data_IF_316967322096
#
_entry.id   IF_316967322096
#
_cell.length_a   1.000
_cell.length_b   1.000
_cell.length_c   1.000
_cell.angle_alpha   90.00
_cell.angle_beta   90.00
_cell.angle_gamma   90.00
#
_symmetry.space_group_name_H-M   'P 1'
#
loop_
_entity.id
_entity.type
_entity.pdbx_description
1 polymer ?
#
# COMPACT_ATOMS: atom_id res chain seq x y z
N UNK A 1 21.89 -20.74 57.40
CA UNK A 1 22.30 -20.94 55.69
C UNK A 1 21.72 -20.82 54.67
N UNK A 2 22.33 -19.76 53.31
CA UNK A 2 22.14 -18.99 52.64
C UNK A 2 22.58 -18.90 51.44
N UNK A 3 23.75 -20.11 51.38
CA UNK A 3 24.16 -20.16 50.17
C UNK A 3 23.44 -20.98 48.54
N UNK A 4 22.66 -21.77 49.26
CA UNK A 4 21.21 -22.67 47.80
C UNK A 4 20.65 -21.46 47.57
N UNK A 5 20.04 -20.44 48.12
CA UNK A 5 19.16 -19.06 47.67
C UNK A 5 19.80 -18.54 47.32
N UNK A 6 21.17 -17.74 47.47
CA UNK A 6 22.13 -17.15 46.72
C UNK A 6 22.83 -17.80 45.26
N UNK A 7 22.89 -18.90 45.05
CA UNK A 7 23.13 -19.69 43.59
C UNK A 7 21.53 -19.64 43.17
N UNK A 8 20.46 -20.33 43.28
CA UNK A 8 19.51 -19.96 42.89
C UNK A 8 18.68 -18.44 41.93
N UNK A 9 19.37 -17.00 42.95
CA UNK A 9 18.95 -16.26 42.04
C UNK A 9 20.01 -15.52 41.59
N UNK A 10 21.25 -16.09 41.49
CA UNK A 10 22.18 -16.09 40.57
C UNK A 10 21.95 -16.71 39.08
N UNK A 11 21.83 -17.73 39.46
CA UNK A 11 21.05 -18.42 37.76
C UNK A 11 20.11 -18.09 37.43
N UNK A 12 18.95 -17.44 37.73
CA UNK A 12 17.48 -16.89 37.91
C UNK A 12 18.10 -15.45 36.67
N UNK A 13 19.33 -14.99 37.81
CA UNK A 13 19.76 -13.61 37.20
C UNK A 13 20.70 -13.52 35.48
N UNK A 14 21.48 -14.92 35.73
CA UNK A 14 22.16 -15.23 34.32
C UNK A 14 21.01 -15.58 33.73
N UNK A 15 20.15 -16.64 33.64
CA UNK A 15 19.08 -16.61 32.53
C UNK A 15 18.28 -15.48 32.14
N UNK A 16 17.80 -14.82 32.66
CA UNK A 16 17.47 -13.58 32.47
C UNK A 16 18.47 -12.42 31.82
N UNK A 17 19.19 -12.36 32.09
CA UNK A 17 20.46 -11.62 31.36
C UNK A 17 20.50 -11.73 30.10
N UNK A 18 20.79 -13.04 29.74
CA UNK A 18 20.49 -14.01 28.26
C UNK A 18 19.56 -13.64 27.84
N UNK A 19 18.58 -13.89 28.14
CA UNK A 19 16.93 -14.03 27.82
C UNK A 19 16.64 -12.63 27.42
N UNK A 20 16.72 -11.94 28.29
CA UNK A 20 16.29 -10.46 28.06
C UNK A 20 16.48 -9.39 26.98
N UNK A 21 17.45 -9.44 26.34
CA UNK A 21 17.82 -8.99 24.86
C UNK A 21 17.19 -9.93 23.74
N UNK A 22 17.08 -11.29 23.63
CA UNK A 22 16.03 -12.07 22.92
C UNK A 22 15.07 -11.65 22.71
N UNK A 23 14.08 -11.50 23.90
CA UNK A 23 12.57 -10.76 24.04
C UNK A 23 12.82 -9.64 23.71
N UNK A 24 13.71 -8.59 24.14
CA UNK A 24 13.71 -7.29 23.32
C UNK A 24 13.26 -7.28 21.99
N UNK A 25 14.28 -7.47 21.26
CA UNK A 25 14.86 -7.62 19.73
C UNK A 25 12.95 -8.50 19.32
N UNK A 26 12.77 -9.44 19.36
CA UNK A 26 11.25 -10.15 19.11
C UNK A 26 10.17 -9.58 19.32
N UNK A 27 10.09 -8.18 20.51
CA UNK A 27 9.23 -7.30 20.38
C UNK A 27 9.03 -6.30 19.72
N UNK A 28 10.61 -5.29 19.52
CA UNK A 28 11.28 -4.85 18.45
C UNK A 28 10.54 -4.89 16.80
N UNK A 29 10.98 -6.33 16.82
CA UNK A 29 10.63 -6.99 15.69
C UNK A 29 8.79 -7.05 15.14
N UNK A 30 8.14 -7.01 16.18
CA UNK A 30 6.70 -7.23 16.00
C UNK A 30 6.12 -5.75 16.44
N UNK A 31 6.69 -5.10 17.16
CA UNK A 31 5.79 -3.37 17.19
C UNK A 31 6.63 -3.16 15.53
N UNK A 32 7.37 -3.04 14.91
CA UNK A 32 7.77 -2.73 14.25
C UNK A 32 7.05 -3.27 12.48
N UNK A 33 6.81 -4.28 12.55
CA UNK A 33 5.66 -5.18 11.91
C UNK A 33 4.35 -4.67 11.78
N UNK A 34 3.88 -4.21 13.07
CA UNK A 34 2.19 -3.85 13.09
C UNK A 34 2.58 -2.34 12.82
N UNK A 35 3.87 -1.82 12.66
CA UNK A 35 3.77 -0.38 12.50
C UNK A 35 3.64 -0.28 10.96
N UNK A 36 4.08 -1.13 9.81
CA UNK A 36 4.41 -1.41 8.65
C UNK A 36 2.43 -1.99 8.07
N UNK A 37 2.11 -2.55 8.89
CA UNK A 37 0.98 -2.83 8.17
C UNK A 37 -0.36 -1.79 8.50
N UNK A 38 0.22 -1.10 9.57
CA UNK A 38 -0.93 0.34 9.94
C UNK A 38 -0.33 1.22 9.06
N UNK A 39 0.34 1.45 8.71
CA UNK A 39 0.98 2.67 7.88
C UNK A 39 0.46 2.32 6.20
N UNK A 40 0.22 0.75 5.89
CA UNK A 40 -0.23 0.73 4.68
C UNK A 40 -1.77 0.83 4.51
N UNK A 41 -2.55 0.22 5.81
CA UNK A 41 -3.75 0.81 6.01
C UNK A 41 -3.92 2.15 5.95
N UNK A 42 -3.01 2.87 6.43
CA UNK A 42 -3.52 4.41 6.77
C UNK A 42 -3.24 5.03 5.23
N UNK A 43 -2.20 4.74 4.38
CA UNK A 43 -1.75 4.85 2.89
C UNK A 43 -2.80 4.52 1.81
N UNK A 44 -3.58 3.29 2.00
CA UNK A 44 -4.92 2.95 1.29
C UNK A 44 -6.44 3.99 1.78
N UNK A 45 -6.38 3.81 2.65
CA UNK A 45 -7.09 4.65 2.91
C UNK A 45 -7.43 6.36 2.55
N UNK A 46 -6.05 6.83 2.80
CA UNK A 46 -5.89 8.81 2.31
C UNK A 46 -5.93 8.51 1.14
N UNK A 47 -5.48 7.57 0.24
CA UNK A 47 -5.18 7.89 -1.17
C UNK A 47 -6.21 6.90 -2.27
N UNK A 48 -7.32 6.50 -1.66
CA UNK A 48 -8.58 5.68 -1.75
C UNK A 48 -8.02 4.35 -2.76
N UNK A 49 -6.55 4.04 -2.97
CA UNK A 49 -6.40 3.27 -4.06
C UNK A 49 -5.03 2.27 -3.35
N UNK A 50 -5.82 1.51 -3.12
CA UNK A 50 -4.94 0.09 -2.54
C UNK A 50 -4.44 -0.61 -3.56
N UNK A 51 -4.83 -0.74 -4.80
CA UNK A 51 -3.97 -1.17 -6.30
C UNK A 51 -2.93 -0.40 -6.75
N UNK A 52 -2.98 0.67 -6.81
CA UNK A 52 -1.82 1.66 -6.48
C UNK A 52 -0.54 1.84 -6.05
N UNK A 53 -0.85 1.54 -4.40
CA UNK A 53 -0.02 1.11 -3.59
C UNK A 53 0.59 -0.22 -3.43
N UNK A 54 -0.21 -1.72 -3.90
CA UNK A 54 0.23 -2.90 -4.02
C UNK A 54 1.10 -3.05 -5.22
N UNK A 55 0.81 -2.09 -6.63
CA UNK A 55 1.74 -2.06 -7.98
C UNK A 55 3.09 -1.43 -7.49
N UNK A 56 2.70 -0.19 -6.67
CA UNK A 56 4.75 0.59 -6.25
C UNK A 56 5.04 0.14 -5.19
N UNK A 57 4.66 -1.35 -4.32
CA UNK A 57 5.31 -1.87 -3.31
C UNK A 57 6.09 -3.24 -4.42
N UNK A 58 5.36 -3.75 -5.60
CA UNK A 58 5.80 -4.86 -6.13
C UNK A 58 6.58 -3.92 -7.59
N UNK A 59 7.05 -3.14 -7.21
CA UNK A 59 7.81 -1.84 -8.46
C UNK A 59 9.00 -2.28 -7.44
N UNK A 60 8.84 -1.29 -5.94
CA UNK A 60 9.82 -1.65 -5.08
C UNK A 60 10.76 -3.06 -5.07
N UNK A 61 9.76 -3.98 -4.74
CA UNK A 61 10.29 -5.36 -4.50
C UNK A 61 10.75 -5.96 -5.87
N UNK A 62 10.92 -5.36 -7.03
CA UNK A 62 11.68 -5.79 -8.37
C UNK A 62 13.11 -4.66 -8.52
N UNK A 63 12.76 -3.57 -7.93
CA UNK A 63 13.78 -2.67 -8.39
C UNK A 63 14.96 -2.78 -7.25
N UNK A 64 16.45 -3.42 -7.02
CA UNK A 64 17.00 -3.09 -6.14
C UNK A 64 18.26 -2.05 -6.48
N UNK A 65 17.98 -0.50 -6.12
CA UNK A 65 18.45 0.50 -6.24
C UNK A 65 19.98 0.24 -5.34
N UNK A 66 21.19 0.08 -6.54
CA UNK A 66 22.40 0.17 -5.86
C UNK A 66 23.10 1.44 -5.64
N UNK A 67 22.71 2.56 -4.37
CA UNK A 67 22.95 3.81 -4.24
C UNK A 67 24.73 3.31 -3.93
N UNK A 68 25.36 4.39 -4.83
CA UNK A 68 26.78 4.81 -4.72
C UNK A 68 27.17 5.23 -3.41
N UNK A 69 26.08 6.24 -2.72
CA UNK A 69 26.29 6.32 -1.48
C UNK A 69 25.49 6.57 -0.37
N UNK A 70 25.54 5.33 0.92
CA UNK A 70 24.31 5.58 1.34
C UNK A 70 24.64 5.86 2.85
N UNK A 71 24.29 7.05 3.86
CA UNK A 71 24.98 7.23 5.17
C UNK A 71 23.92 6.54 6.00
N UNK A 72 24.49 5.84 7.20
CA UNK A 72 23.54 5.03 8.27
C UNK A 72 22.33 6.27 8.76
N UNK A 73 23.19 7.27 9.23
CA UNK A 73 21.99 8.58 9.41
C UNK A 73 20.96 8.85 8.44
N UNK A 74 21.29 9.02 7.23
CA UNK A 74 20.00 9.20 6.26
C UNK A 74 19.34 7.91 6.27
N UNK A 75 19.74 6.59 6.66
CA UNK A 75 19.18 5.36 5.93
C UNK A 75 17.48 5.04 6.40
N UNK A 76 17.29 5.93 7.77
CA UNK A 76 15.83 5.90 8.11
C UNK A 76 14.69 6.79 7.05
N UNK A 77 15.44 7.56 5.96
CA UNK A 77 14.42 8.35 5.64
C UNK A 77 14.52 7.84 4.33
N UNK A 78 14.90 6.62 3.81
CA UNK A 78 14.78 5.68 2.55
C UNK A 78 13.45 5.10 2.16
N UNK A 79 12.49 5.25 1.21
CA UNK A 79 11.44 4.09 1.09
C UNK A 79 12.04 2.60 0.91
N UNK A 80 13.43 2.55 0.39
CA UNK A 80 14.07 0.68 0.65
C UNK A 80 15.26 0.62 1.78
N UNK A 81 15.30 0.58 2.80
CA UNK A 81 16.73 0.41 3.34
C UNK A 81 18.41 0.48 2.50
N UNK A 82 18.56 0.92 2.21
CA UNK A 82 19.64 1.27 0.81
C UNK A 82 20.88 0.40 1.57
N UNK A 83 21.39 -0.12 2.71
CA UNK A 83 22.12 -0.63 3.25
C UNK A 83 21.94 -2.28 3.25
N UNK A 84 20.81 -2.48 2.82
CA UNK A 84 20.24 -4.52 2.55
C UNK A 84 21.54 -4.35 2.00
N UNK A 85 22.40 -5.30 2.40
CA UNK A 85 22.95 -6.38 1.83
C UNK A 85 22.89 -7.37 0.47
N UNK A 86 22.99 -7.36 -0.56
CA UNK A 86 22.65 -8.23 -2.02
C UNK A 86 22.85 -10.11 -1.53
N UNK A 87 22.00 -10.17 -1.64
CA UNK A 87 22.10 -12.19 -1.32
C UNK A 87 21.66 -12.61 0.11
N UNK A 88 21.06 -11.37 0.82
CA UNK A 88 20.44 -11.89 2.03
C UNK A 88 18.39 -12.40 1.44
N UNK A 89 18.75 -13.11 0.75
CA UNK A 89 17.14 -14.05 0.43
C UNK A 89 16.55 -14.67 1.55
N UNK A 90 17.32 -15.07 2.83
CA UNK A 90 16.63 -15.96 3.90
C UNK A 90 16.50 -14.76 5.31
N UNK A 91 16.49 -13.29 5.01
CA UNK A 91 15.79 -12.38 5.98
C UNK A 91 14.45 -12.59 6.78
N UNK A 92 13.44 -13.37 5.91
CA UNK A 92 12.16 -13.52 6.77
C UNK A 92 11.95 -13.45 7.86
N UNK A 93 12.94 -14.20 8.75
CA UNK A 93 12.53 -14.15 10.33
C UNK A 93 13.51 -13.11 10.56
N UNK A 94 14.59 -12.02 10.24
CA UNK A 94 15.47 -11.46 11.26
C UNK A 94 14.82 -9.78 10.31
N UNK A 95 13.90 -9.64 9.89
CA UNK A 95 13.24 -8.45 9.02
C UNK A 95 12.88 -7.63 9.67
N UNK A 96 13.52 -6.53 10.00
CA UNK A 96 12.41 -5.05 10.26
C UNK A 96 11.30 -4.99 10.46
N UNK A 97 10.43 -5.56 8.99
CA UNK A 97 9.44 -5.08 8.13
C UNK A 97 8.61 -6.45 7.76
N UNK A 98 7.49 -6.79 7.89
CA UNK A 98 7.17 -8.03 7.06
C UNK A 98 7.18 -8.41 5.69
N UNK A 99 7.21 -9.21 5.15
CA UNK A 99 7.33 -9.49 3.65
C UNK A 99 6.60 -8.87 2.43
N UNK A 100 6.96 -8.45 1.55
CA UNK A 100 6.87 -7.08 0.80
C UNK A 100 4.98 -8.06 -0.11
N UNK A 101 5.59 -9.40 -0.33
CA UNK A 101 4.54 -10.33 -1.22
C UNK A 101 3.24 -10.24 -0.10
N UNK A 102 3.12 -10.31 1.58
CA UNK A 102 2.43 -10.38 2.03
C UNK A 102 1.54 -9.06 2.00
N UNK A 103 2.32 -8.33 2.12
CA UNK A 103 1.68 -6.69 2.56
C UNK A 103 0.94 -6.33 0.09
N UNK A 104 1.44 -6.73 -0.47
CA UNK A 104 0.89 -6.77 -1.91
C UNK A 104 -0.62 -7.69 -1.75
N UNK A 105 -0.19 -9.01 -1.14
CA UNK A 105 -1.81 -9.53 -1.02
C UNK A 105 -2.81 -8.95 -0.33
N UNK A 106 -2.55 -8.34 0.91
CA UNK A 106 -3.20 -7.41 2.02
C UNK A 106 -4.17 -6.83 0.76
N UNK A 107 -3.36 -5.67 0.40
CA UNK A 107 -3.74 -4.57 0.03
C UNK A 107 -4.46 -4.98 -1.57
N UNK A 108 -4.18 -5.75 -2.02
CA UNK A 108 -5.54 -6.35 -3.39
C UNK A 108 -6.09 -7.20 -2.67
N UNK A 109 -6.05 -7.97 -1.37
CA UNK A 109 -7.92 -8.28 -0.81
C UNK A 109 -8.81 -7.26 -0.59
N UNK A 110 -8.58 -6.24 -0.69
CA UNK A 110 -9.37 -5.11 -0.03
C UNK A 110 -10.61 -4.57 -1.23
N UNK A 111 -11.08 -5.50 -1.61
CA UNK A 111 -12.08 -5.34 -2.86
C UNK A 111 -13.45 -4.51 -2.48
N UNK A 112 -13.89 -4.45 -0.97
CA UNK A 112 -15.00 -4.23 -0.66
C UNK A 112 -14.93 -2.53 -0.11
N UNK A 113 -13.58 -1.87 -0.06
CA UNK A 113 -13.74 -0.27 0.28
C UNK A 113 -12.22 -0.60 0.69
N UNK A 114 -11.90 1.25 1.18
CA UNK A 114 -10.54 1.34 1.84
C UNK A 114 -10.51 1.44 3.36
N UNK A 115 -11.34 1.14 4.24
CA UNK A 115 -11.65 1.19 5.36
C UNK A 115 -10.28 0.18 6.55
N UNK A 116 -10.19 0.84 7.50
CA UNK A 116 -9.36 -0.18 8.31
C UNK A 116 -10.36 -1.62 8.33
N UNK A 117 -11.18 -1.39 8.60
CA UNK A 117 -12.39 -2.59 8.99
C UNK A 117 -11.52 -3.92 7.83
N UNK A 118 -11.98 -3.33 6.43
CA UNK A 118 -11.46 -3.58 5.03
C UNK A 118 -10.10 -4.35 4.99
N UNK A 119 -9.54 -3.66 5.26
CA UNK A 119 -7.79 -3.96 5.57
C UNK A 119 -7.96 -5.07 6.89
N UNK A 120 -8.54 -4.90 7.92
CA UNK A 120 -8.27 -5.90 8.57
C UNK A 120 -8.25 -7.36 8.70
N UNK A 121 -9.76 -7.61 7.26
CA UNK A 121 -10.14 -8.44 6.69
C UNK A 121 -9.80 -9.16 5.88
N UNK A 122 -9.14 -7.86 5.07
CA UNK A 122 -8.00 -8.60 4.16
C UNK A 122 -6.76 -9.52 5.30
N UNK A 123 -6.36 -8.87 5.78
CA UNK A 123 -5.16 -8.82 6.60
C UNK A 123 -5.45 -10.67 7.18
N UNK A 124 -6.79 -10.85 7.63
CA UNK A 124 -7.38 -11.83 8.73
C UNK A 124 -7.31 -13.08 7.51
N UNK A 125 -8.07 -12.94 6.33
CA UNK A 125 -7.83 -13.87 5.20
C UNK A 125 -6.86 -14.17 5.09
N UNK A 126 -5.41 -13.53 4.46
CA UNK A 126 -4.15 -13.77 3.94
C UNK A 126 -3.08 -14.35 5.66
N UNK A 127 -3.62 -14.18 6.57
CA UNK A 127 -2.90 -14.55 7.58
C UNK A 127 -3.20 -15.87 8.42
N UNK A 128 -4.60 -15.96 7.99
CA UNK A 128 -5.34 -17.05 8.73
C UNK A 128 -5.47 -16.95 10.01
N UNK A 129 -5.30 -15.97 10.36
CA UNK A 129 -5.48 -15.41 12.39
C UNK A 129 -6.33 -14.57 11.98
N UNK A 130 -6.84 -14.32 13.65
CA UNK A 130 -7.71 -13.08 13.77
C UNK A 130 -6.73 -11.88 14.83
N UNK A 131 -5.51 -11.79 14.59
CA UNK A 131 -4.50 -10.63 14.82
C UNK A 131 -5.65 -9.46 14.73
N UNK A 132 -5.47 -8.67 15.88
CA UNK A 132 -5.59 -7.18 15.47
C UNK A 132 -4.63 -6.29 15.50
N UNK A 133 -4.93 -5.99 14.36
CA UNK A 133 -3.66 -4.71 13.72
C UNK A 133 -3.64 -3.38 14.05
N UNK A 134 -4.94 -3.34 13.60
CA UNK A 134 -5.76 -1.96 13.59
C UNK A 134 -6.02 -1.68 15.11
N UNK A 135 -6.01 -0.71 15.23
CA UNK A 135 -6.29 -0.19 17.41
C UNK A 135 -7.94 -0.11 16.93
N UNK A 136 -8.25 -0.51 17.95
CA UNK A 136 -10.37 -0.30 18.21
C UNK A 136 -11.12 0.58 18.03
N UNK A 137 -10.34 1.46 18.27
CA UNK A 137 -10.62 3.30 17.82
C UNK A 137 -11.06 3.48 16.24
N UNK A 138 -10.05 2.65 15.17
CA UNK A 138 -9.96 2.35 13.79
C UNK A 138 -10.89 1.59 13.37
N UNK A 139 -11.11 0.67 14.11
CA UNK A 139 -12.23 -0.28 13.67
C UNK A 139 -14.06 0.16 14.12
N UNK A 140 -14.29 1.12 15.02
CA UNK A 140 -15.08 1.31 15.35
C UNK A 140 -16.05 2.55 14.20
N UNK A 141 -14.75 3.44 13.44
CA UNK A 141 -15.39 3.93 12.47
C UNK A 141 -15.78 2.76 11.25
N UNK A 142 -16.95 2.61 11.05
CA UNK A 142 -17.91 2.04 10.02
C UNK A 142 -17.63 3.09 9.07
N UNK A 143 -16.33 3.34 8.06
CA UNK A 143 -16.63 4.33 6.73
C UNK A 143 -16.71 3.24 5.67
N UNK A 144 -17.67 3.21 4.52
CA UNK A 144 -17.60 2.78 3.85
C UNK A 144 -16.65 3.90 2.79
N UNK A 145 -15.88 4.30 2.63
CA UNK A 145 -15.30 4.91 1.53
C UNK A 145 -15.04 4.51 0.13
N UNK A 146 -15.32 4.44 -1.01
CA UNK A 146 -15.21 3.98 -2.38
C UNK A 146 -13.93 4.12 -2.49
N UNK A 147 -13.59 2.76 -3.47
CA UNK A 147 -12.35 2.70 -4.15
C UNK A 147 -11.91 3.83 -5.30
N UNK A 148 -11.11 4.93 -5.13
CA UNK A 148 -11.00 5.42 -6.70
C UNK A 148 -10.43 4.82 -7.80
N UNK A 149 -11.17 5.00 -8.27
CA UNK A 149 -10.91 4.19 -9.68
C UNK A 149 -9.40 4.96 -10.35
N UNK A 150 -8.90 3.50 -11.11
CA UNK A 150 -7.53 4.01 -11.74
C UNK A 150 -7.44 4.76 -12.87
N UNK A 151 -7.21 6.10 -12.75
CA UNK A 151 -7.13 6.69 -14.42
C UNK A 151 -6.01 5.95 -14.44
N UNK A 152 -6.24 5.61 -16.15
CA UNK A 152 -5.96 4.60 -16.94
C UNK A 152 -5.00 5.68 -17.71
N UNK A 153 -3.67 5.86 -17.51
CA UNK A 153 -2.53 6.70 -18.30
C UNK A 153 -3.16 6.01 -19.93
N UNK A 154 -3.41 6.92 -20.67
CA UNK A 154 -3.88 6.99 -21.96
C UNK A 154 -2.94 5.84 -23.07
N UNK A 155 -3.32 4.56 -22.76
CA UNK A 155 -2.58 3.54 -22.85
C UNK A 155 -3.16 2.83 -24.36
N UNK A 156 -2.38 3.21 -24.83
CA UNK A 156 -2.51 2.31 -26.70
C UNK A 156 -3.49 3.74 -26.95
N UNK A 157 -3.72 4.63 -27.12
CA UNK A 157 -4.14 5.75 -28.43
C UNK A 157 -2.81 5.86 -29.15
N UNK A 158 -3.34 5.83 -30.35
CA UNK A 158 -1.97 6.26 -31.29
C UNK A 158 -2.08 7.73 -31.25
N UNK A 159 -1.03 8.74 -31.94
CA UNK A 159 -1.03 9.68 -31.38
C UNK A 159 -2.30 10.70 -32.42
N UNK A 160 -3.18 9.92 -33.49
CA UNK A 160 -4.03 10.74 -33.99
C UNK A 160 -5.65 10.46 -33.42
N UNK A 161 -5.81 9.77 -32.44
CA UNK A 161 -6.87 9.35 -31.06
C UNK A 161 -6.64 10.22 -30.11
N UNK A 162 -5.13 10.10 -29.88
CA UNK A 162 -4.82 10.99 -29.05
C UNK A 162 -5.32 12.53 -29.21
N UNK A 163 -5.09 12.86 -30.10
CA UNK A 163 -5.57 14.34 -30.78
C UNK A 163 -6.98 14.35 -30.71
N UNK A 164 -7.70 13.69 -31.49
CA UNK A 164 -9.23 13.09 -31.32
C UNK A 164 -9.87 13.40 -30.01
N UNK A 165 -9.67 12.57 -29.06
CA UNK A 165 -10.21 12.93 -27.57
C UNK A 165 -9.28 14.25 -26.83
N UNK A 166 -8.42 14.39 -27.00
CA UNK A 166 -8.14 16.18 -26.71
C UNK A 166 -8.84 16.96 -27.44
N UNK A 167 -8.85 17.28 -28.49
CA UNK A 167 -10.26 17.89 -29.58
C UNK A 167 -11.54 17.51 -28.56
N UNK A 168 -11.88 16.22 -28.06
CA UNK A 168 -13.18 16.27 -28.28
C UNK A 168 -13.35 16.68 -26.45
N UNK A 169 -12.60 16.57 -25.39
CA UNK A 169 -12.32 16.86 -23.92
C UNK A 169 -12.95 18.84 -24.36
N UNK A 170 -11.53 19.56 -25.07
CA UNK A 170 -11.81 21.11 -25.30
C UNK A 170 -13.08 21.48 -25.65
N UNK A 171 -13.78 20.93 -26.27
CA UNK A 171 -15.08 21.49 -26.92
C UNK A 171 -16.17 20.80 -25.77
N UNK A 172 -16.12 19.88 -25.12
CA UNK A 172 -16.67 19.76 -23.89
C UNK A 172 -16.94 20.48 -23.05
N UNK A 173 -15.65 21.22 -22.47
CA UNK A 173 -15.68 22.06 -21.64
C UNK A 173 -15.97 23.27 -22.27
N UNK A 174 -16.28 23.74 -23.48
CA UNK A 174 -17.01 24.74 -24.17
C UNK A 174 -18.07 24.42 -24.64
N UNK A 175 -18.79 23.63 -23.65
CA UNK A 175 -20.48 23.24 -23.85
C UNK A 175 -20.92 22.75 -25.02
N UNK A 176 -20.01 22.19 -25.77
CA UNK A 176 -20.34 21.20 -27.06
C UNK A 176 -21.23 20.07 -26.24
N UNK A 177 -22.45 19.73 -26.92
CA UNK A 177 -22.92 18.59 -26.91
C UNK A 177 -22.69 17.43 -27.54
N UNK A 178 -22.34 15.75 -27.14
CA UNK A 178 -21.62 14.58 -28.34
C UNK A 178 -22.74 13.70 -28.28
N UNK A 179 -23.09 13.51 -29.59
CA UNK A 179 -23.78 12.26 -29.62
C UNK A 179 -23.38 11.09 -30.68
N UNK A 180 -23.47 10.35 -29.87
CA UNK A 180 -22.58 8.84 -30.87
C UNK A 180 -23.54 8.52 -31.48
N UNK A 181 -23.83 8.06 -32.79
CA UNK A 181 -23.62 7.22 -34.27
C UNK A 181 -23.76 5.50 -33.39
N UNK A 182 -24.80 4.53 -34.19
CA UNK A 182 -24.82 3.15 -34.01
C UNK A 182 -23.70 3.00 -34.90
N UNK A 183 -23.16 3.74 -36.13
CA UNK A 183 -22.27 3.68 -36.95
C UNK A 183 -20.30 4.02 -36.34
N UNK A 184 -20.85 4.90 -35.33
CA UNK A 184 -19.41 4.53 -35.09
C UNK A 184 -18.62 5.90 -34.86
N UNK A 185 -19.84 7.36 -35.54
CA UNK A 185 -19.65 8.01 -36.22
C UNK A 185 -19.89 9.02 -34.18
N UNK A 186 -19.06 10.31 -34.06
CA UNK A 186 -19.43 10.94 -32.94
C UNK A 186 -19.75 12.75 -33.57
N UNK A 187 -21.34 12.69 -33.73
CA UNK A 187 -21.50 14.19 -34.08
C UNK A 187 -21.46 15.18 -32.86
N UNK A 188 -20.68 16.47 -32.87
CA UNK A 188 -20.19 17.59 -32.19
C UNK A 188 -21.33 18.70 -32.51
N UNK A 189 -22.46 19.03 -31.61
CA UNK A 189 -23.38 19.98 -31.76
C UNK A 189 -22.87 21.56 -30.79
N UNK A 190 -22.60 22.84 -31.21
CA UNK A 190 -22.09 23.35 -31.08
C UNK A 190 -23.51 24.32 -29.98
N UNK A 191 -23.09 24.86 -28.55
CA UNK A 191 -24.07 25.37 -27.68
C UNK A 191 -24.77 26.34 -28.48
N UNK A 192 -24.56 26.89 -29.45
CA UNK A 192 -25.13 28.08 -30.54
C UNK A 192 -25.81 27.09 -31.40
N UNK A 193 -26.25 25.83 -31.36
CA UNK A 193 -27.15 25.80 -32.47
C UNK A 193 -28.35 25.45 -31.68
N UNK A 194 -29.99 26.20 -32.54
CA UNK A 194 -31.27 26.91 -32.30
C UNK A 194 -31.69 25.65 -32.98
N UNK A 195 -31.46 24.78 -33.86
CA UNK A 195 -31.99 23.60 -34.54
C UNK A 195 -32.79 22.33 -33.73
N UNK A 196 -34.07 22.31 -33.92
CA UNK A 196 -34.98 20.83 -32.90
C UNK A 196 -33.88 19.80 -33.59
N UNK A 197 -33.04 19.41 -34.41
CA UNK A 197 -32.91 18.14 -34.57
C UNK A 197 -31.55 18.19 -35.69
N UNK A 198 -30.68 16.69 -35.17
CA UNK A 198 -29.09 17.22 -35.71
C UNK A 198 -29.44 15.76 -36.09
N UNK A 199 -29.32 15.66 -37.71
CA UNK A 199 -29.45 14.87 -38.59
C UNK A 199 -28.68 14.70 -38.84
#
# INVERSE_FOLDING_TARGET
>A
GGGNEQIIIMVFALVFAISAPILARLLYFAISRKREYLADANGARLTRYPEGLASALEKLSQNRFNLKSANKATAGMYIVNPLKKTGMQIADLSSTHPPISERIKILRGMMHGVGFADYQTAYNQIKHNSEKIIPPSGLKQAENTPIRQRIDPIANLTEKETQRKLGNIVMGVNGYNFYNCKCGVTIKVPPTFKGDSVK
#
